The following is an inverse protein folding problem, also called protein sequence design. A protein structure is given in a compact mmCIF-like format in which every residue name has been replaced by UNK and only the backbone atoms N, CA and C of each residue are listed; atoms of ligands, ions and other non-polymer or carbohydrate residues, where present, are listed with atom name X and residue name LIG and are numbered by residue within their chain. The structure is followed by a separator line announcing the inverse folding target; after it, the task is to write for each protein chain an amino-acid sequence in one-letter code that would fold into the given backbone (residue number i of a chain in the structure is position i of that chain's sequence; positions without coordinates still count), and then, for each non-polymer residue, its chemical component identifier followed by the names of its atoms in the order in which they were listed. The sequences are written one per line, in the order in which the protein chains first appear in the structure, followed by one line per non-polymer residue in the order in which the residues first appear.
data_IF_203844076550
#
_entry.id   IF_203844076550
#
_cell.length_a   1.000
_cell.length_b   1.000
_cell.length_c   1.000
_cell.angle_alpha   90.00
_cell.angle_beta   90.00
_cell.angle_gamma   90.00
#
_symmetry.space_group_name_H-M   'P 1'
#
loop_
_entity.id
_entity.type
_entity.pdbx_description
1 polymer ?
#
# COMPACT_ATOMS: atom_id res chain seq x y z
N UNK A 1 -11.18 -7.66 38.90
CA UNK A 1 -10.64 -8.77 37.78
C UNK A 1 -11.09 -8.66 36.06
N UNK A 2 -12.32 -8.90 36.00
CA UNK A 2 -12.86 -8.53 34.73
C UNK A 2 -12.04 -7.74 33.67
N UNK A 3 -11.52 -6.96 34.01
CA UNK A 3 -10.97 -6.07 33.09
C UNK A 3 -9.40 -6.44 33.09
N UNK A 4 -8.34 -7.10 33.98
CA UNK A 4 -7.35 -7.31 33.81
C UNK A 4 -7.48 -8.82 32.94
N UNK A 5 -8.02 -9.44 32.90
CA UNK A 5 -8.10 -11.01 32.33
C UNK A 5 -8.05 -10.17 30.12
N UNK A 6 -8.81 -9.20 29.95
CA UNK A 6 -8.61 -8.98 28.90
C UNK A 6 -7.34 -8.30 28.63
N UNK A 7 -6.61 -7.68 29.37
CA UNK A 7 -4.85 -7.18 29.15
C UNK A 7 -4.72 -8.46 28.68
N UNK A 8 -4.46 -9.66 29.76
CA UNK A 8 -3.83 -10.63 29.55
C UNK A 8 -3.93 -11.58 28.44
N UNK A 9 -5.13 -11.41 27.51
CA UNK A 9 -5.53 -12.09 26.26
C UNK A 9 -4.82 -11.16 25.42
N UNK A 10 -5.06 -10.42 24.93
CA UNK A 10 -4.24 -9.29 23.75
C UNK A 10 -2.35 -9.67 24.59
N UNK A 11 -2.20 -9.64 25.72
CA UNK A 11 -0.69 -9.79 26.12
C UNK A 11 -0.05 -10.92 25.32
N UNK A 12 -0.60 -11.98 25.55
CA UNK A 12 -0.62 -13.27 25.20
C UNK A 12 -0.52 -13.91 23.47
N UNK A 13 -1.02 -12.69 23.02
CA UNK A 13 -0.84 -13.28 20.96
C UNK A 13 0.03 -11.98 20.85
N UNK A 14 0.89 -11.80 21.70
CA UNK A 14 2.26 -10.59 21.18
C UNK A 14 3.26 -11.62 21.19
N UNK A 15 3.35 -12.44 21.82
CA UNK A 15 4.60 -13.23 22.43
C UNK A 15 4.42 -15.13 22.02
N UNK A 16 3.41 -15.21 20.74
CA UNK A 16 4.18 -16.43 19.32
C UNK A 16 5.03 -15.89 18.88
N UNK A 17 6.11 -15.73 19.42
CA UNK A 17 7.89 -15.60 18.48
C UNK A 17 7.88 -16.82 17.72
N UNK A 18 8.07 -16.48 16.71
CA UNK A 18 8.32 -17.75 15.28
C UNK A 18 9.29 -18.46 15.45
N UNK A 19 9.32 -19.73 16.16
CA UNK A 19 10.13 -20.72 16.07
C UNK A 19 10.73 -20.85 14.57
N UNK A 20 11.56 -20.31 14.32
CA UNK A 20 12.41 -20.43 13.09
C UNK A 20 13.45 -21.61 13.69
N UNK A 21 13.76 -22.86 12.79
CA UNK A 21 14.03 -23.53 13.01
C UNK A 21 14.04 -25.11 13.47
N UNK A 22 12.89 -25.73 12.38
CA UNK A 22 13.83 -27.33 12.49
C UNK A 22 14.12 -28.03 11.08
N UNK A 23 15.56 -28.19 10.84
CA UNK A 23 16.00 -29.05 10.01
C UNK A 23 15.28 -30.03 9.19
N UNK A 24 15.11 -30.66 8.10
CA UNK A 24 14.74 -31.67 7.06
C UNK A 24 14.83 -32.78 8.02
N UNK A 25 13.50 -34.13 7.64
CA UNK A 25 13.60 -35.48 7.63
C UNK A 25 12.86 -35.24 6.01
N UNK A 26 13.41 -35.37 5.12
CA UNK A 26 13.59 -35.78 3.45
C UNK A 26 13.60 -37.48 3.90
N UNK A 27 12.76 -38.20 3.72
CA UNK A 27 13.18 -39.93 3.41
C UNK A 27 14.16 -39.78 2.19
N UNK A 28 14.86 -40.68 2.49
CA UNK A 28 16.03 -40.58 1.62
C UNK A 28 15.12 -42.08 0.39
N UNK A 29 15.44 -41.51 -1.21
CA UNK A 29 14.59 -42.60 -2.18
C UNK A 29 16.07 -42.58 -2.79
N UNK A 30 16.78 -42.98 -2.46
CA UNK A 30 18.06 -43.58 -3.50
C UNK A 30 17.83 -43.92 -5.03
N UNK A 31 17.86 -43.18 -5.77
CA UNK A 31 18.57 -43.95 -6.78
C UNK A 31 19.47 -43.42 -7.34
N UNK A 32 20.14 -44.38 -8.23
CA UNK A 32 21.98 -44.31 -8.24
C UNK A 32 21.93 -43.02 -9.11
N UNK A 33 23.00 -42.25 -8.96
CA UNK A 33 23.98 -41.51 -9.62
C UNK A 33 24.11 -41.26 -11.30
N UNK A 34 22.96 -40.19 -11.43
CA UNK A 34 23.41 -38.85 -12.86
C UNK A 34 24.10 -38.25 -11.81
N UNK A 35 25.66 -38.48 -11.87
CA UNK A 35 26.91 -37.26 -11.59
C UNK A 35 26.87 -36.93 -12.85
N UNK A 36 26.23 -35.69 -13.73
CA UNK A 36 26.06 -34.77 -14.28
C UNK A 36 26.52 -33.77 -14.15
N UNK A 37 28.14 -33.15 -14.31
CA UNK A 37 28.27 -32.02 -13.96
C UNK A 37 27.54 -31.02 -13.82
N UNK A 38 26.79 -30.71 -13.50
CA UNK A 38 25.86 -29.37 -13.34
C UNK A 38 26.73 -28.25 -12.80
N UNK A 39 26.81 -27.09 -13.46
CA UNK A 39 26.91 -25.81 -12.86
C UNK A 39 25.74 -25.26 -12.03
N UNK A 40 25.70 -25.93 -10.33
CA UNK A 40 24.59 -25.01 -9.76
C UNK A 40 24.78 -23.89 -9.72
N UNK A 41 23.82 -23.41 -10.05
CA UNK A 41 23.74 -21.81 -10.14
C UNK A 41 23.49 -21.46 -8.72
N UNK A 42 24.84 -20.85 -8.05
CA UNK A 42 24.74 -20.08 -6.48
C UNK A 42 23.73 -19.05 -6.40
N UNK A 43 22.43 -19.28 -5.79
CA UNK A 43 21.85 -18.00 -5.70
C UNK A 43 22.09 -17.04 -5.14
N UNK A 44 23.29 -17.01 -4.15
CA UNK A 44 23.51 -16.27 -3.29
C UNK A 44 24.85 -15.70 -4.03
N UNK A 45 25.62 -16.28 -4.90
CA UNK A 45 26.50 -15.59 -5.75
C UNK A 45 25.79 -14.49 -6.95
N UNK A 46 25.13 -15.24 -7.43
CA UNK A 46 24.35 -14.65 -8.32
C UNK A 46 23.46 -13.71 -8.14
N UNK A 47 22.53 -13.36 -6.67
CA UNK A 47 22.18 -12.17 -6.34
C UNK A 47 23.15 -11.23 -6.15
N UNK A 48 24.62 -11.30 -5.35
CA UNK A 48 25.02 -10.19 -5.65
C UNK A 48 25.77 -10.04 -6.87
N UNK A 49 25.76 -10.57 -7.68
CA UNK A 49 26.23 -10.39 -8.88
C UNK A 49 25.60 -9.31 -9.59
N UNK A 50 23.99 -9.54 -9.43
CA UNK A 50 22.97 -8.52 -9.77
C UNK A 50 22.90 -7.20 -9.27
N UNK A 51 23.00 -7.02 -7.74
CA UNK A 51 23.23 -6.13 -7.31
C UNK A 51 24.60 -5.27 -7.39
N UNK A 52 25.90 -6.08 -7.80
CA UNK A 52 26.93 -5.24 -8.16
C UNK A 52 27.16 -4.90 -9.54
N UNK A 53 25.78 -5.34 -10.57
CA UNK A 53 25.34 -4.04 -11.92
C UNK A 53 25.11 -3.06 -11.30
N UNK A 54 24.47 -2.58 -10.66
CA UNK A 54 23.87 -0.94 -10.05
C UNK A 54 25.70 -0.33 -9.71
N UNK A 55 25.92 1.20 -10.31
CA UNK A 55 26.68 1.65 -10.01
C UNK A 55 26.40 2.17 -8.07
N UNK A 56 27.72 2.59 -7.71
CA UNK A 56 28.40 3.43 -6.59
C UNK A 56 26.82 4.30 -6.45
N UNK A 57 27.37 5.17 -7.28
CA UNK A 57 26.50 6.81 -7.05
C UNK A 57 25.00 6.21 -7.49
N UNK A 58 24.41 5.80 -7.90
CA UNK A 58 23.18 5.57 -8.14
C UNK A 58 22.49 4.68 -6.99
N UNK A 59 22.99 3.86 -6.27
CA UNK A 59 22.68 3.22 -5.23
C UNK A 59 22.80 4.30 -3.66
N UNK A 60 23.91 5.10 -3.58
CA UNK A 60 23.99 6.33 -2.97
C UNK A 60 22.60 7.45 -3.14
N UNK A 61 22.48 7.39 -4.88
CA UNK A 61 21.15 8.58 -4.17
C UNK A 61 19.67 7.84 -4.52
N UNK A 62 19.43 6.40 -4.67
CA UNK A 62 18.53 5.40 -4.23
C UNK A 62 18.14 5.50 -2.71
N UNK A 63 19.54 5.59 -2.14
CA UNK A 63 19.10 5.25 -0.45
C UNK A 63 19.14 6.38 0.08
N UNK A 64 19.58 7.69 -0.52
CA UNK A 64 19.69 9.29 0.07
C UNK A 64 17.81 9.40 -0.36
N UNK A 65 17.13 9.28 -0.92
CA UNK A 65 15.71 9.26 -1.79
C UNK A 65 15.42 8.31 -0.88
N UNK A 66 15.14 6.97 -0.41
CA UNK A 66 14.75 6.20 0.43
C UNK A 66 14.62 6.37 1.47
N UNK A 67 15.76 6.89 2.40
CA UNK A 67 16.04 6.99 4.01
C UNK A 67 15.42 8.24 4.59
N UNK A 68 15.30 9.58 3.37
CA UNK A 68 14.74 10.71 3.07
C UNK A 68 13.48 10.16 3.61
N UNK A 69 12.19 9.23 3.00
CA UNK A 69 10.78 8.92 3.53
C UNK A 69 10.62 8.03 4.66
N UNK A 70 11.92 7.72 5.38
CA UNK A 70 11.92 7.65 6.98
C UNK A 70 11.68 8.50 8.08
N UNK A 71 12.43 9.53 7.22
CA UNK A 71 12.46 10.89 7.89
C UNK A 71 10.53 11.84 8.13
N UNK A 72 10.29 11.65 6.90
CA UNK A 72 8.93 12.35 6.23
C UNK A 72 7.71 11.32 6.85
N UNK A 73 7.84 9.98 7.19
CA UNK A 73 6.98 8.99 8.06
C UNK A 73 6.63 9.92 9.25
N UNK A 74 7.53 10.33 10.33
CA UNK A 74 7.89 10.83 11.16
C UNK A 74 7.58 12.17 10.94
N UNK A 75 7.46 13.10 10.50
CA UNK A 75 7.23 14.65 10.01
C UNK A 75 5.92 14.50 9.68
N UNK A 76 5.30 13.89 9.16
CA UNK A 76 4.53 13.53 8.38
C UNK A 76 3.41 13.50 10.00
N UNK A 77 3.64 12.33 10.95
CA UNK A 77 3.10 12.22 11.98
C UNK A 77 3.24 13.46 12.98
N UNK A 78 4.27 14.20 13.24
CA UNK A 78 4.58 15.16 14.21
C UNK A 78 3.71 16.23 13.72
N UNK A 79 3.40 16.48 11.89
CA UNK A 79 2.54 17.61 11.48
C UNK A 79 1.61 17.34 11.79
N UNK A 80 0.46 16.13 12.05
CA UNK A 80 -0.09 15.58 12.30
C UNK A 80 -0.97 15.82 13.77
N UNK A 81 -0.03 15.49 14.53
CA UNK A 81 -0.19 16.18 16.17
C UNK A 81 -0.28 17.26 16.02
N UNK A 82 0.97 17.95 15.48
CA UNK A 82 0.67 19.42 15.91
C UNK A 82 -0.75 20.02 15.68
N UNK A 83 -0.64 19.56 14.06
CA UNK A 83 -2.65 20.14 13.65
C UNK A 83 -3.32 19.98 14.77
N UNK A 84 -3.42 18.50 14.72
CA UNK A 84 -4.68 18.15 16.18
C UNK A 84 -4.85 19.04 17.48
N UNK A 85 -3.53 18.74 18.12
CA UNK A 85 -3.45 19.70 19.11
C UNK A 85 -3.49 21.39 19.20
N UNK A 86 -3.12 21.56 17.65
CA UNK A 86 -3.44 23.09 17.90
C UNK A 86 -4.76 23.53 17.79
N UNK A 87 -5.68 22.65 16.90
CA UNK A 87 -6.82 22.91 16.47
C UNK A 87 -7.73 22.86 17.84
N UNK A 88 -7.24 21.49 18.74
CA UNK A 88 -8.07 21.36 20.08
C UNK A 88 -7.48 22.98 21.27
N UNK A 89 -6.65 22.99 21.42
CA UNK A 89 -5.83 24.31 22.23
C UNK A 89 -6.61 25.27 22.07
N UNK A 90 -6.67 25.94 20.25
CA UNK A 90 -6.88 27.02 20.25
C UNK A 90 -8.46 27.34 19.94
N UNK A 91 -8.88 26.11 20.48
CA UNK A 91 -10.49 25.87 20.64
C UNK A 91 -11.30 26.23 18.70
N UNK A 92 -10.41 26.50 17.60
CA UNK A 92 -10.45 26.59 16.57
C UNK A 92 -11.95 25.28 16.07
N UNK A 93 -11.59 24.29 16.16
CA UNK A 93 -13.00 23.04 16.14
C UNK A 93 -13.16 23.46 17.08
N UNK A 94 -13.95 24.06 17.96
CA UNK A 94 -14.89 24.30 18.82
C UNK A 94 -15.83 25.07 18.30
N UNK A 95 -15.13 26.50 17.66
CA UNK A 95 -15.81 27.75 16.89
C UNK A 95 -16.09 27.21 15.35
N UNK A 96 -15.86 26.34 14.84
CA UNK A 96 -16.46 25.61 14.01
C UNK A 96 -17.95 24.49 13.76
N UNK A 97 -17.57 24.10 15.21
CA UNK A 97 -18.93 23.29 15.85
C UNK A 97 -19.88 24.29 16.46
N UNK A 98 -19.98 25.49 16.98
CA UNK A 98 -20.13 26.36 17.10
C UNK A 98 -21.11 27.23 15.92
N UNK A 99 -20.17 27.21 15.02
CA UNK A 99 -20.62 28.16 13.71
C UNK A 99 -21.62 27.08 13.10
N UNK A 100 -21.37 26.06 12.89
CA UNK A 100 -22.38 24.72 12.04
C UNK A 100 -23.67 24.31 12.85
N UNK A 101 -23.63 24.70 14.70
CA UNK A 101 -24.93 24.60 15.32
C UNK A 101 -25.74 25.87 14.78
N UNK A 102 -24.70 27.38 15.11
CA UNK A 102 -25.32 28.32 14.53
C UNK A 102 -25.93 28.69 13.03
N UNK A 103 -25.26 27.84 12.24
CA UNK A 103 -26.10 27.86 11.00
C UNK A 103 -26.96 26.87 10.27
N UNK A 104 -27.75 26.10 11.21
CA UNK A 104 -28.10 25.08 11.47
C UNK A 104 -29.09 25.31 12.35
N UNK A 105 -29.41 26.57 13.26
CA UNK A 105 -30.37 26.95 14.04
C UNK A 105 -31.57 26.47 13.93
N UNK A 106 -32.97 25.58 14.14
CA UNK A 106 -33.94 25.65 13.90
C UNK A 106 -34.19 24.38 12.89
N UNK A 107 -32.69 23.81 12.23
CA UNK A 107 -33.23 22.33 11.96
C UNK A 107 -32.94 21.58 12.08
N UNK A 108 -33.80 19.94 12.00
CA UNK A 108 -33.82 18.53 13.18
C UNK A 108 -32.79 17.87 11.58
N UNK A 109 -32.27 18.14 10.72
CA UNK A 109 -31.18 17.55 9.85
C UNK A 109 -29.90 17.67 10.60
N UNK A 110 -29.48 17.25 11.79
CA UNK A 110 -28.41 16.57 12.35
C UNK A 110 -27.25 16.43 11.24
N UNK A 111 -27.18 15.74 10.41
CA UNK A 111 -26.26 15.60 9.09
C UNK A 111 -25.76 17.00 8.77
N UNK A 112 -26.59 18.28 8.75
CA UNK A 112 -26.43 19.59 7.75
C UNK A 112 -24.88 20.25 8.62
N UNK A 113 -25.15 20.38 9.90
CA UNK A 113 -24.29 20.13 11.41
C UNK A 113 -22.90 19.66 10.78
N UNK A 114 -23.01 18.28 10.59
CA UNK A 114 -21.45 17.56 9.84
C UNK A 114 -20.99 18.18 8.78
N UNK A 115 -21.70 18.23 8.14
CA UNK A 115 -21.49 19.10 6.72
C UNK A 115 -20.67 20.33 7.12
N UNK A 116 -21.35 21.04 7.42
CA UNK A 116 -21.03 22.71 7.74
C UNK A 116 -19.74 22.43 8.78
N UNK A 117 -19.91 21.58 9.34
CA UNK A 117 -17.91 21.68 10.77
C UNK A 117 -16.97 20.80 9.06
N UNK A 118 -17.34 19.78 8.71
CA UNK A 118 -16.35 18.82 8.01
C UNK A 118 -15.58 19.50 6.28
N UNK A 119 -16.51 20.38 5.93
CA UNK A 119 -15.90 21.12 4.98
C UNK A 119 -14.71 22.08 5.33
N UNK A 120 -15.12 23.08 6.38
CA UNK A 120 -13.93 23.95 6.78
C UNK A 120 -12.64 23.69 7.29
N UNK A 121 -13.55 22.21 8.53
CA UNK A 121 -12.36 21.58 8.65
C UNK A 121 -11.14 21.01 7.35
N UNK A 122 -11.36 20.34 6.89
CA UNK A 122 -11.03 19.43 5.57
C UNK A 122 -9.66 20.74 5.16
N UNK A 123 -10.42 22.08 5.26
CA UNK A 123 -10.13 23.22 4.82
C UNK A 123 -8.67 23.79 5.22
N UNK A 124 -9.21 24.06 6.57
CA UNK A 124 -7.61 23.85 7.25
C UNK A 124 -6.97 22.87 7.81
N UNK A 125 -6.82 22.49 7.95
CA UNK A 125 -6.14 20.63 7.81
C UNK A 125 -5.21 20.95 6.19
N UNK A 126 -5.70 20.64 5.22
CA UNK A 126 -5.57 21.12 3.78
C UNK A 126 -4.13 21.72 3.71
N UNK A 127 -4.74 23.46 4.12
CA UNK A 127 -4.04 24.45 4.44
C UNK A 127 -2.73 24.22 5.39
N UNK A 128 -3.05 23.74 6.48
CA UNK A 128 -1.68 23.80 6.96
C UNK A 128 -0.72 22.67 6.82
N UNK A 129 -1.01 21.76 6.07
CA UNK A 129 -0.51 20.71 5.74
C UNK A 129 0.50 20.92 4.23
N UNK A 130 -0.40 21.96 3.75
CA UNK A 130 0.10 22.19 2.28
C UNK A 130 2.06 22.39 1.88
N UNK A 131 2.68 22.94 2.64
CA UNK A 131 3.33 23.31 3.01
C UNK A 131 4.72 21.80 2.60
N UNK A 132 4.39 20.91 3.79
CA UNK A 132 5.38 19.33 3.80
C UNK A 132 4.28 18.94 2.42
N UNK A 133 3.23 18.95 1.76
CA UNK A 133 2.58 18.29 0.94
C UNK A 133 3.39 18.86 -0.59
N UNK A 134 3.55 20.04 -0.83
CA UNK A 134 4.61 20.44 -1.87
C UNK A 134 5.89 20.07 -1.82
N UNK A 135 6.31 19.96 -0.78
CA UNK A 135 7.82 19.51 -0.13
C UNK A 135 7.74 17.94 -0.98
N UNK A 136 6.64 17.61 -0.34
CA UNK A 136 7.13 15.82 -0.45
C UNK A 136 6.90 15.55 -1.70
N UNK A 137 5.52 15.79 -2.39
CA UNK A 137 5.00 15.30 -3.34
C UNK A 137 5.36 16.49 -4.69
N UNK A 138 5.76 17.87 -4.81
CA UNK A 138 6.27 18.44 -6.14
C UNK A 138 7.66 18.48 -5.44
N UNK A 139 8.72 19.42 -4.60
CA UNK A 139 9.87 19.57 -4.56
C UNK A 139 10.61 18.66 -4.75
N UNK A 140 10.72 17.58 -3.88
CA UNK A 140 11.72 16.42 -4.04
C UNK A 140 11.51 15.83 -4.68
N UNK A 141 10.33 15.34 -5.35
CA UNK A 141 10.06 14.46 -6.70
C UNK A 141 10.43 14.79 -7.73
N UNK A 142 10.70 15.73 -7.92
CA UNK A 142 11.37 16.92 -9.09
C UNK A 142 12.95 17.05 -8.82
N UNK A 143 13.31 17.33 -7.71
CA UNK A 143 14.83 17.32 -7.13
C UNK A 143 15.51 15.88 -7.69
N UNK A 144 15.19 14.67 -7.63
CA UNK A 144 15.16 13.34 -7.35
C UNK A 144 15.13 12.56 -9.25
N UNK A 145 14.21 13.86 -9.85
CA UNK A 145 13.89 13.50 -11.66
C UNK A 145 12.83 12.54 -11.48
N UNK A 146 11.96 12.32 -10.68
CA UNK A 146 10.62 11.75 -11.00
C UNK A 146 9.29 12.18 -11.09
N UNK A 147 9.33 13.71 -10.81
CA UNK A 147 8.06 14.07 -11.14
C UNK A 147 8.22 14.85 -12.82
N UNK A 148 7.19 14.88 -13.57
CA UNK A 148 7.59 15.29 -14.96
C UNK A 148 6.85 16.29 -14.53
N UNK A 149 5.94 16.94 -14.28
CA UNK A 149 4.81 18.22 -13.94
C UNK A 149 5.53 19.51 -13.52
N UNK A 150 4.86 19.85 -14.46
CA UNK A 150 5.34 21.34 -13.67
C UNK A 150 4.16 21.48 -12.48
N UNK A 151 4.23 23.04 -11.75
CA UNK A 151 3.33 23.04 -10.71
C UNK A 151 2.34 23.57 -10.85
N UNK A 152 1.69 23.99 -11.93
CA UNK A 152 0.12 24.24 -11.89
C UNK A 152 -0.55 23.12 -12.27
N UNK A 153 -0.07 22.44 -13.19
CA UNK A 153 -1.06 21.00 -13.52
C UNK A 153 -0.95 20.09 -12.07
N UNK A 154 0.19 20.07 -11.31
CA UNK A 154 0.71 19.26 -10.20
C UNK A 154 -0.84 19.80 -9.44
N UNK A 155 -0.88 21.22 -9.09
CA UNK A 155 -1.22 21.49 -8.14
C UNK A 155 -2.77 21.70 -8.52
N UNK A 156 -3.16 21.72 -9.51
CA UNK A 156 -4.89 21.23 -10.10
C UNK A 156 -5.37 19.89 -10.07
N UNK A 157 -4.21 19.08 -10.28
CA UNK A 157 -4.85 17.46 -9.83
C UNK A 157 -4.95 17.91 -7.86
N UNK A 158 -3.93 18.28 -7.31
CA UNK A 158 -3.55 18.19 -5.97
C UNK A 158 -5.27 18.47 -5.41
N UNK A 159 -5.94 20.10 -5.84
CA UNK A 159 -7.44 20.99 -5.78
C UNK A 159 -8.47 19.41 -6.16
N UNK A 160 -8.52 18.14 -7.02
CA UNK A 160 -9.11 17.82 -7.40
C UNK A 160 -9.02 16.17 -6.17
N UNK A 161 -7.87 16.02 -6.27
CA UNK A 161 -7.61 14.85 -4.87
C UNK A 161 -8.18 15.94 -3.74
N UNK A 162 -8.10 16.83 -3.44
CA UNK A 162 -8.54 17.50 -2.18
C UNK A 162 -10.00 17.70 -2.35
N UNK A 163 -10.73 18.11 -3.45
CA UNK A 163 -12.53 17.75 -3.35
C UNK A 163 -12.46 16.35 -3.43
N UNK A 164 -12.24 15.34 -3.62
CA UNK A 164 -12.72 13.79 -3.91
C UNK A 164 -12.37 13.72 -2.37
N UNK A 165 -11.41 14.14 -1.83
CA UNK A 165 -11.31 13.81 -0.01
C UNK A 165 -12.16 14.41 0.33
N UNK A 166 -12.61 15.56 0.49
CA UNK A 166 -13.55 16.27 1.47
C UNK A 166 -14.97 15.63 1.33
N UNK A 167 -15.14 15.21 0.11
CA UNK A 167 -16.53 14.51 0.09
C UNK A 167 -17.26 13.40 0.34
N UNK A 168 -15.64 12.85 0.25
CA UNK A 168 -15.60 11.03 0.66
C UNK A 168 -15.67 11.14 2.46
N UNK A 169 -14.76 11.83 2.94
CA UNK A 169 -14.73 12.39 4.12
C UNK A 169 -15.33 12.45 5.43
N UNK A 170 -16.67 13.81 4.13
CA UNK A 170 -17.94 14.21 5.07
C UNK A 170 -18.35 13.33 4.67
N UNK A 171 -19.07 11.88 3.42
CA UNK A 171 -19.97 11.41 4.12
C UNK A 171 -19.07 10.29 5.05
N UNK A 172 -18.37 9.50 5.03
CA UNK A 172 -17.71 9.26 6.25
C UNK A 172 -17.87 9.77 7.76
N UNK A 173 -17.88 10.88 8.02
CA UNK A 173 -18.19 11.75 9.19
C UNK A 173 -19.27 12.05 9.69
N UNK A 174 -20.42 11.68 8.29
CA UNK A 174 -21.95 11.90 8.36
C UNK A 174 -21.99 10.59 9.12
N UNK A 175 -21.84 9.55 8.50
CA UNK A 175 -22.44 8.21 9.06
C UNK A 175 -21.84 7.62 10.34
N UNK A 176 -20.42 8.41 10.64
CA UNK A 176 -20.13 8.04 12.37
C UNK A 176 -20.29 8.90 13.07
N UNK A 177 -20.75 10.24 12.96
CA UNK A 177 -21.39 10.86 13.81
C UNK A 177 -23.30 10.39 14.36
N UNK A 178 -23.41 9.77 13.10
CA UNK A 178 -25.07 9.30 13.07
C UNK A 178 -24.51 8.40 13.92
N UNK A 179 -23.61 7.47 13.66
CA UNK A 179 -23.46 6.19 14.67
C UNK A 179 -23.13 6.49 16.17
N UNK A 180 -22.59 8.04 16.31
CA UNK A 180 -21.76 7.82 17.87
C UNK A 180 -23.13 8.62 18.59
N UNK A 181 -24.05 9.72 18.00
CA UNK A 181 -25.10 9.98 18.55
C UNK A 181 -26.25 9.03 18.70
N UNK A 182 -26.04 8.07 17.79
CA UNK A 182 -27.71 6.64 17.88
C UNK A 182 -27.31 5.55 18.51
N UNK A 183 -26.25 5.54 18.61
CA UNK A 183 -25.99 3.72 19.69
C UNK A 183 -24.12 4.64 20.66
N UNK A 184 -24.39 5.00 21.53
CA UNK A 184 -23.75 5.71 22.41
C UNK A 184 -22.89 4.61 23.49
N UNK A 185 -23.61 3.74 23.86
CA UNK A 185 -23.03 2.58 24.27
C UNK A 185 -22.13 1.55 23.16
N UNK A 186 -22.34 1.21 22.28
CA UNK A 186 -21.82 0.30 20.86
C UNK A 186 -21.30 1.11 19.75
N UNK A 187 -21.07 2.62 20.28
CA UNK A 187 -20.62 3.21 18.71
C UNK A 187 -19.06 2.42 18.41
N UNK A 188 -18.36 2.19 19.27
CA UNK A 188 -17.26 1.22 18.62
C UNK A 188 -17.35 0.48 17.88
N UNK A 189 -18.10 -0.97 17.71
CA UNK A 189 -18.31 -1.79 17.56
C UNK A 189 -19.14 -1.15 15.79
N UNK A 190 -20.54 -0.42 15.75
CA UNK A 190 -21.03 0.32 14.68
C UNK A 190 -19.77 1.30 14.34
N UNK A 191 -19.09 1.87 14.43
CA UNK A 191 -17.64 2.56 13.84
C UNK A 191 -17.29 1.96 13.63
N UNK A 192 -16.30 0.76 13.55
CA UNK A 192 -15.88 -0.26 12.90
C UNK A 192 -16.25 -0.43 11.78
N UNK A 193 -17.89 -0.97 12.00
CA UNK A 193 -17.94 -2.02 11.28
C UNK A 193 -18.24 -0.70 9.77
N UNK A 194 -18.99 0.74 10.04
CA UNK A 194 -18.56 2.02 8.71
C UNK A 194 -17.22 1.93 8.44
N UNK A 195 -15.98 2.11 9.35
CA UNK A 195 -15.15 2.22 8.41
C UNK A 195 -14.81 1.22 7.69
N UNK A 196 -14.82 -0.40 8.01
CA UNK A 196 -14.61 -1.52 7.04
C UNK A 196 -15.44 -0.95 5.95
N UNK A 197 -16.48 -0.76 6.09
CA UNK A 197 -17.33 -0.87 4.88
C UNK A 197 -17.16 0.01 4.05
N UNK A 198 -17.05 1.65 4.65
CA UNK A 198 -16.18 2.56 3.79
C UNK A 198 -14.82 2.53 3.04
N UNK A 199 -14.09 1.39 4.14
CA UNK A 199 -12.54 1.26 2.96
C UNK A 199 -13.08 0.44 2.24
N UNK A 200 -13.49 -0.80 1.72
CA UNK A 200 -14.20 -1.60 1.43
C UNK A 200 -14.78 -0.76 -0.03
N UNK A 201 -15.77 0.37 -0.14
CA UNK A 201 -16.25 1.12 -0.58
C UNK A 201 -14.82 1.57 -1.51
N UNK A 202 -14.05 2.50 -1.33
CA UNK A 202 -12.70 3.09 -1.38
C UNK A 202 -12.15 2.64 -2.12
N UNK A 203 -11.66 1.06 -1.72
CA UNK A 203 -10.74 0.34 -2.08
C UNK A 203 -11.11 -0.46 -3.61
N UNK A 204 -12.24 -0.32 -3.51
CA UNK A 204 -13.43 -0.45 -5.30
C UNK A 204 -13.81 0.38 -6.25
N UNK A 205 -14.20 1.83 -5.12
CA UNK A 205 -14.40 3.15 -6.18
C UNK A 205 -13.30 2.99 -7.28
N UNK A 206 -12.58 3.53 -6.13
CA UNK A 206 -11.36 4.42 -6.59
C UNK A 206 -10.56 4.22 -8.07
N UNK A 207 -10.76 2.63 -8.35
CA UNK A 207 -9.74 2.37 -9.71
C UNK A 207 -10.38 3.03 -10.44
N UNK A 208 -12.13 2.82 -10.66
CA UNK A 208 -13.07 2.63 -11.34
C UNK A 208 -13.42 4.07 -12.04
N UNK A 209 -13.59 4.87 -10.64
CA UNK A 209 -14.37 6.22 -11.03
C UNK A 209 -13.26 7.42 -10.22
N UNK A 210 -12.57 7.13 -9.43
CA UNK A 210 -11.38 8.15 -9.10
C UNK A 210 -10.18 8.30 -9.52
N UNK A 211 -9.31 7.36 -10.62
CA UNK A 211 -8.23 6.91 -11.05
C UNK A 211 -8.78 7.29 -12.34
N UNK A 212 -9.43 7.87 -13.26
CA UNK A 212 -9.83 8.30 -14.44
C UNK A 212 -10.32 9.79 -14.17
N UNK A 213 -9.93 10.23 -13.22
CA UNK A 213 -10.09 12.28 -12.67
C UNK A 213 -8.68 12.13 -12.94
N UNK A 214 -7.52 11.77 -12.75
CA UNK A 214 -5.97 12.29 -13.08
C UNK A 214 -5.34 11.76 -14.36
N UNK A 215 -5.53 10.56 -14.92
CA UNK A 215 -5.42 10.18 -15.95
C UNK A 215 -6.11 9.02 -17.13
N UNK A 216 -6.18 9.34 -18.32
CA UNK A 216 -6.59 8.23 -19.35
C UNK A 216 -6.09 7.20 -19.64
N UNK A 217 -6.86 6.03 -19.69
CA UNK A 217 -7.33 4.80 -19.90
C UNK A 217 -7.43 4.64 -21.44
N UNK A 218 -6.32 4.05 -22.05
CA UNK A 218 -6.76 3.35 -23.54
C UNK A 218 -6.21 2.15 -23.96
N UNK A 219 -7.14 1.04 -24.48
CA UNK A 219 -7.31 -0.29 -25.16
C UNK A 219 -5.51 -0.23 -25.30
N UNK A 220 -5.05 -0.87 -25.14
CA UNK A 220 -3.47 -1.59 -25.80
C UNK A 220 -3.35 -1.86 -27.29
N UNK A 221 -2.67 -1.15 -27.91
CA UNK A 221 -3.04 -1.10 -29.00
C UNK A 221 -1.93 -2.37 -29.72
N UNK A 222 -0.76 -2.54 -28.74
CA UNK A 222 0.10 -3.76 -29.50
C UNK A 222 0.33 -4.27 -28.85
N UNK A 223 -0.30 -5.57 -30.13
CA UNK A 223 -0.67 -7.13 -30.12
C UNK A 223 0.60 -7.77 -29.48
N UNK A 224 1.98 -7.79 -29.79
CA UNK A 224 2.82 -8.33 -29.23
C UNK A 224 3.28 -8.00 -27.63
N UNK A 225 2.96 -7.05 -27.30
CA UNK A 225 2.98 -6.70 -25.79
C UNK A 225 1.15 -7.35 -25.03
N UNK A 226 0.10 -7.07 -25.71
CA UNK A 226 -1.03 -7.33 -25.30
C UNK A 226 -1.24 -8.81 -25.00
N UNK A 227 -0.98 -9.53 -25.95
CA UNK A 227 -1.67 -10.93 -26.51
C UNK A 227 -0.86 -11.96 -25.30
N UNK A 228 0.75 -12.06 -25.10
CA UNK A 228 1.17 -12.91 -23.69
C UNK A 228 0.60 -12.18 -22.58
N UNK A 229 -0.07 -11.01 -22.73
CA UNK A 229 -0.68 -10.68 -20.94
C UNK A 229 -2.26 -11.01 -20.59
N UNK A 230 -2.76 -11.46 -21.96
CA UNK A 230 -3.89 -12.19 -22.36
C UNK A 230 -4.16 -13.42 -21.60
N UNK A 231 -2.98 -14.29 -22.54
CA UNK A 231 -2.52 -15.42 -22.38
C UNK A 231 -2.27 -15.77 -20.87
N UNK A 232 -1.55 -15.10 -20.31
CA UNK A 232 -1.44 -15.47 -18.94
C UNK A 232 -2.54 -15.33 -17.79
N UNK A 233 -3.31 -14.27 -18.23
CA UNK A 233 -4.57 -14.08 -18.01
C UNK A 233 -5.64 -15.13 -17.71
N UNK A 234 -5.69 -15.50 -19.13
CA UNK A 234 -6.67 -16.52 -19.23
C UNK A 234 -5.93 -17.91 -18.59
N UNK A 235 -4.93 -18.55 -18.94
CA UNK A 235 -4.20 -19.22 -17.98
C UNK A 235 -4.38 -19.40 -16.44
N UNK A 236 -4.58 -18.15 -15.60
CA UNK A 236 -4.66 -17.87 -14.18
C UNK A 236 -5.93 -17.42 -13.74
N UNK A 237 -7.25 -17.90 -14.97
CA UNK A 237 -8.88 -17.53 -14.85
C UNK A 237 -9.36 -16.27 -14.47
N UNK A 238 -8.53 -15.38 -15.10
CA UNK A 238 -8.55 -13.76 -15.01
C UNK A 238 -9.66 -13.80 -15.68
N UNK A 239 -10.84 -13.23 -15.26
CA UNK A 239 -11.87 -12.51 -16.83
C UNK A 239 -11.90 -11.31 -17.24
N UNK A 240 -11.09 -11.16 -17.98
CA UNK A 240 -10.39 -9.93 -18.30
C UNK A 240 -10.06 -10.44 -19.90
N UNK A 241 -10.84 -9.20 -20.47
CA UNK A 241 -11.05 -9.02 -22.26
C UNK A 241 -9.98 -7.71 -23.14
N UNK A 242 -9.45 -6.74 -22.11
CA UNK A 242 -9.01 -5.47 -22.51
C UNK A 242 -7.64 -5.48 -21.48
N UNK A 243 -6.90 -4.87 -22.29
CA UNK A 243 -5.31 -4.32 -21.74
C UNK A 243 -5.44 -3.05 -21.67
N UNK A 244 -5.41 -1.97 -20.73
CA UNK A 244 -5.58 -0.30 -20.65
C UNK A 244 -4.03 0.23 -20.67
N UNK A 245 -3.22 0.94 -21.13
CA UNK A 245 -2.24 1.62 -21.28
C UNK A 245 -2.40 3.27 -20.35
N UNK A 246 -1.66 3.56 -19.83
CA UNK A 246 -2.34 4.47 -18.85
C UNK A 246 -1.27 5.50 -19.21
N UNK A 247 -1.53 7.12 -19.05
CA UNK A 247 -0.72 7.83 -19.52
C UNK A 247 0.28 8.33 -18.16
N UNK A 248 0.80 7.75 -17.56
CA UNK A 248 1.36 8.09 -16.29
C UNK A 248 2.37 8.93 -16.41
N UNK A 249 3.46 8.57 -17.63
CA UNK A 249 4.42 9.52 -18.15
C UNK A 249 4.40 11.25 -17.96
N UNK A 250 3.42 11.87 -18.16
CA UNK A 250 3.00 13.05 -17.73
C UNK A 250 2.98 13.53 -16.36
N UNK A 251 2.98 12.78 -15.32
CA UNK A 251 3.06 12.68 -13.77
C UNK A 251 4.35 12.46 -13.30
N UNK A 252 4.81 11.07 -13.62
CA UNK A 252 5.73 10.43 -12.86
C UNK A 252 6.93 10.24 -14.21
N UNK A 253 8.07 9.59 -13.76
CA UNK A 253 9.14 8.68 -14.33
C UNK A 253 8.85 7.16 -14.06
N UNK A 254 8.12 6.90 -13.07
CA UNK A 254 7.92 5.54 -12.75
C UNK A 254 7.51 4.51 -12.99
N UNK A 255 7.87 3.39 -13.16
CA UNK A 255 7.01 2.21 -13.76
C UNK A 255 5.99 1.32 -12.40
N UNK A 256 4.57 1.59 -13.46
CA UNK A 256 3.88 0.67 -12.34
C UNK A 256 3.03 -0.07 -13.77
N UNK A 257 2.17 -0.98 -12.55
CA UNK A 257 1.01 -1.43 -12.91
C UNK A 257 -0.09 -2.21 -12.35
N UNK A 258 -1.42 -2.35 -12.72
CA UNK A 258 -2.39 -2.96 -11.84
C UNK A 258 -3.39 -4.00 -12.06
N UNK A 259 -3.53 -4.33 -11.37
CA UNK A 259 -4.83 -5.71 -11.55
C UNK A 259 -5.75 -5.75 -10.53
N UNK A 260 -7.13 -4.98 -11.24
CA UNK A 260 -8.31 -4.48 -10.08
C UNK A 260 -9.73 -4.93 -10.98
N UNK A 261 -10.18 -5.38 -10.16
CA UNK A 261 -11.85 -5.92 -10.54
C UNK A 261 -12.48 -6.83 -9.02
N UNK A 262 -13.48 -6.47 -9.11
CA UNK A 262 -14.65 -6.41 -8.55
C UNK A 262 -16.01 -6.96 -9.22
N UNK A 263 -17.00 -7.70 -8.63
CA UNK A 263 -17.76 -8.86 -9.29
C UNK A 263 -18.22 -8.68 -10.85
N UNK A 264 -17.14 -9.69 -10.95
CA UNK A 264 -17.12 -10.03 -12.63
C UNK A 264 -16.77 -8.94 -13.51
N UNK A 265 -16.16 -7.53 -12.78
CA UNK A 265 -15.63 -6.53 -14.16
C UNK A 265 -13.96 -6.62 -13.43
N UNK A 266 -12.81 -6.49 -14.58
CA UNK A 266 -11.62 -7.02 -14.43
C UNK A 266 -10.90 -5.79 -15.32
N UNK A 267 -10.22 -5.30 -14.73
CA UNK A 267 -9.86 -4.08 -15.69
C UNK A 267 -7.88 -4.78 -15.22
N UNK A 268 -6.99 -4.87 -16.31
CA UNK A 268 -5.28 -4.60 -16.07
C UNK A 268 -4.96 -3.53 -16.88
N UNK A 269 -4.55 -2.88 -16.14
CA UNK A 269 -3.80 -1.69 -16.75
C UNK A 269 -2.19 -1.50 -16.37
N UNK A 270 -1.56 -0.61 -17.08
CA UNK A 270 0.26 -0.66 -17.42
C UNK A 270 0.22 0.68 -17.68
N UNK A 271 1.24 1.83 -17.12
CA UNK A 271 1.47 2.76 -17.30
C UNK A 271 2.30 2.59 -18.70
N UNK A 272 2.26 4.16 -19.07
CA UNK A 272 3.36 3.67 -20.46
C UNK A 272 4.50 4.23 -20.10
N UNK A 273 5.10 4.19 -18.83
CA UNK A 273 6.37 4.35 -18.31
C UNK A 273 6.94 2.67 -18.44
N UNK A 274 6.52 2.09 -17.92
CA UNK A 274 6.51 0.27 -18.05
C UNK A 274 6.93 -0.18 -19.67
N UNK A 275 6.10 0.45 -20.29
CA UNK A 275 5.93 0.10 -22.13
C UNK A 275 7.52 0.92 -22.25
N UNK A 276 7.42 1.93 -21.72
CA UNK A 276 8.83 1.75 -22.93
C UNK A 276 10.25 2.16 -22.11
N UNK A 277 10.45 1.43 -20.97
CA UNK A 277 11.41 1.07 -19.83
C UNK A 277 11.83 -0.38 -19.89
N UNK A 278 10.93 -1.00 -19.92
CA UNK A 278 10.88 -2.52 -19.76
C UNK A 278 10.58 -3.40 -21.01
N UNK A 279 11.62 -4.43 -21.58
CA UNK A 279 11.61 -5.24 -21.99
C UNK A 279 10.29 -6.22 -21.85
N UNK A 280 9.75 -6.93 -23.02
CA UNK A 280 8.71 -7.57 -22.47
C UNK A 280 9.10 -9.24 -21.48
N UNK A 281 9.89 -10.00 -21.72
CA UNK A 281 10.16 -10.10 -20.15
C UNK A 281 10.01 -10.19 -18.93
N UNK A 282 10.28 -8.67 -18.91
CA UNK A 282 10.23 -7.59 -17.14
C UNK A 282 8.91 -7.17 -17.83
N UNK A 283 8.04 -7.18 -18.54
CA UNK A 283 6.83 -6.63 -18.75
C UNK A 283 5.66 -7.73 -18.23
N UNK A 284 5.97 -9.15 -19.17
CA UNK A 284 5.46 -10.36 -18.41
C UNK A 284 5.28 -10.74 -16.79
N UNK A 285 6.48 -10.49 -16.06
CA UNK A 285 7.08 -10.60 -14.95
C UNK A 285 6.20 -9.61 -14.00
N UNK A 286 6.38 -8.36 -14.28
CA UNK A 286 5.57 -7.21 -13.48
C UNK A 286 4.23 -7.58 -13.99
N UNK A 287 3.50 -8.10 -14.97
CA UNK A 287 1.89 -8.00 -15.37
C UNK A 287 1.42 -9.35 -14.71
N UNK A 288 2.80 -10.57 -14.13
CA UNK A 288 2.60 -11.85 -14.14
C UNK A 288 2.24 -11.62 -11.98
N UNK A 289 3.03 -10.88 -11.80
CA UNK A 289 2.94 -10.26 -10.32
C UNK A 289 1.29 -9.30 -9.94
N UNK A 290 1.09 -8.65 -10.30
CA UNK A 290 0.14 -7.89 -10.69
C UNK A 290 -0.85 -8.81 -10.63
N UNK A 291 -1.65 -10.12 -11.46
CA UNK A 291 -1.96 -10.88 -11.50
C UNK A 291 -2.15 -11.13 -10.11
N UNK A 292 -0.98 -11.57 -10.01
CA UNK A 292 -0.79 -12.63 -7.94
C UNK A 292 -1.74 -12.05 -7.24
N UNK A 293 -2.15 -10.58 -6.86
CA UNK A 293 -2.52 -9.61 -5.68
C UNK A 293 -4.31 -10.41 -6.54
N UNK A 294 -4.41 -10.45 -7.68
CA UNK A 294 -6.07 -10.70 -8.35
C UNK A 294 -6.29 -12.02 -7.74
N UNK A 295 -5.00 -12.86 -8.00
CA UNK A 295 -5.41 -14.18 -8.28
C UNK A 295 -5.83 -14.65 -6.54
N UNK A 296 -5.05 -14.23 -5.81
CA UNK A 296 -4.71 -14.45 -4.68
C UNK A 296 -5.74 -13.97 -3.51
N UNK A 297 -6.75 -13.33 -3.92
CA UNK A 297 -7.34 -12.02 -3.64
C UNK A 297 -6.58 -11.33 -2.33
N UNK A 298 -5.70 -11.08 -2.51
CA UNK A 298 -4.89 -9.69 -1.54
C UNK A 298 -5.96 -8.48 -1.21
N UNK A 299 -6.78 -8.01 -2.00
CA UNK A 299 -7.32 -6.79 -1.63
C UNK A 299 -8.20 -7.27 -0.69
N UNK A 300 -9.02 -8.59 -0.78
CA UNK A 300 -10.07 -8.80 0.73
C UNK A 300 -9.13 -9.43 1.93
N UNK A 301 -7.78 -10.08 1.79
CA UNK A 301 -6.74 -10.44 2.86
C UNK A 301 -6.40 -9.11 3.46
N UNK A 302 -5.80 -7.80 2.59
CA UNK A 302 -5.57 -6.69 3.26
C UNK A 302 -7.25 -6.34 3.77
N UNK A 303 -7.88 -5.79 3.23
CA UNK A 303 -9.18 -5.73 3.99
C UNK A 303 -9.21 -6.21 5.11
N UNK A 304 -9.28 -7.18 5.34
CA UNK A 304 -9.52 -8.14 6.58
C UNK A 304 -8.57 -7.71 7.80
N UNK A 305 -7.11 -7.77 7.22
CA UNK A 305 -5.75 -7.49 8.14
C UNK A 305 -5.99 -6.50 8.40
N UNK A 306 -6.36 -4.77 7.83
CA UNK A 306 -6.57 -3.88 8.23
C UNK A 306 -7.85 -3.24 8.65
N UNK A 307 -8.84 -4.38 8.46
CA UNK A 307 -10.18 -4.19 9.48
C UNK A 307 -9.94 -4.87 10.78
N UNK A 308 -9.05 -6.20 11.32
CA UNK A 308 -8.99 -5.85 12.56
C UNK A 308 -8.11 -4.81 13.38
N UNK A 309 -7.18 -4.25 12.57
CA UNK A 309 -6.39 -3.14 13.10
C UNK A 309 -7.33 -1.59 13.16
N UNK A 310 -8.56 -2.04 12.22
CA UNK A 310 -9.73 -0.93 13.04
C UNK A 310 -10.54 -0.82 13.77
N UNK A 311 -10.78 -1.98 13.74
CA UNK A 311 -11.18 -2.95 15.52
C UNK A 311 -10.49 -2.57 16.50
N UNK A 312 -9.27 -2.75 16.52
CA UNK A 312 -8.28 -2.37 17.78
C UNK A 312 -8.33 -1.15 18.26
N UNK A 313 -8.37 -0.53 17.38
CA UNK A 313 -8.29 1.15 17.26
C UNK A 313 -9.37 1.79 17.69
N UNK A 314 -10.93 1.33 17.55
CA UNK A 314 -11.99 1.87 17.77
C UNK A 314 -12.55 0.84 18.96
N UNK A 315 -12.16 0.03 19.47
CA UNK A 315 -12.07 -0.97 20.70
C UNK A 315 -11.05 0.13 22.12
N UNK A 316 -9.79 0.65 21.63
CA UNK A 316 -9.08 1.36 22.40
C UNK A 316 -9.80 2.58 22.80
N UNK A 317 -10.50 3.60 21.69
CA UNK A 317 -10.83 4.93 21.50
C UNK A 317 -11.53 5.64 22.61
N UNK A 318 -12.58 4.67 22.98
CA UNK A 318 -13.19 4.94 24.42
C UNK A 318 -12.61 5.34 25.17
N UNK A 319 -10.94 4.56 25.56
CA UNK A 319 -10.56 4.73 27.08
C UNK A 319 -9.43 5.85 27.13
N UNK A 320 -8.76 6.45 25.48
CA UNK A 320 -7.84 7.46 25.34
C UNK A 320 -9.04 8.21 25.24
N UNK A 321 -9.92 8.28 24.29
CA UNK A 321 -11.15 9.96 23.97
C UNK A 321 -11.46 10.15 25.59
N UNK A 322 -12.12 9.43 26.16
CA UNK A 322 -12.48 9.81 27.69
C UNK A 322 -11.83 9.68 28.71
N UNK A 323 -10.62 9.41 28.67
CA UNK A 323 -9.58 9.94 29.17
C UNK A 323 -8.85 11.41 29.18
N UNK A 324 -8.57 11.66 27.77
CA UNK A 324 -8.52 13.28 27.38
C UNK A 324 -9.62 14.04 27.76
N UNK A 325 -11.01 13.88 27.41
CA UNK A 325 -11.79 14.94 27.26
C UNK A 325 -12.13 15.02 29.19
N UNK A 326 -11.81 14.02 30.11
CA UNK A 326 -12.08 14.41 31.62
C UNK A 326 -11.26 15.26 32.25
N UNK A 327 -9.60 15.31 31.63
CA UNK A 327 -8.37 16.01 31.63
C UNK A 327 -8.31 17.12 30.66
N UNK A 328 -9.35 17.39 29.60
CA UNK A 328 -8.54 18.75 28.87
C UNK A 328 -9.93 19.07 28.49
N UNK A 329 -11.23 18.39 28.26
CA UNK A 329 -12.18 18.68 27.41
C UNK A 329 -13.40 20.56 27.83
N UNK A 330 -12.89 20.13 28.98
CA UNK A 330 -13.04 22.01 29.49
C UNK A 330 -12.22 22.94 28.70
N UNK A 331 -10.96 22.85 28.92
CA UNK A 331 -9.97 23.82 27.93
C UNK A 331 -9.87 23.51 26.63
N UNK A 332 -10.36 22.37 26.05
CA UNK A 332 -10.81 21.99 24.24
C UNK A 332 -11.74 22.81 23.86
N UNK A 333 -13.04 22.97 25.08
CA UNK A 333 -14.34 23.20 24.57
C UNK A 333 -14.93 21.89 23.94
N UNK A 334 -14.98 20.79 24.24
CA UNK A 334 -15.21 19.43 23.61
C UNK A 334 -16.32 18.55 24.74
N UNK A 335 -17.37 18.06 24.00
CA UNK A 335 -18.27 17.77 25.46
C UNK A 335 -18.46 16.11 24.90
N UNK A 336 -18.17 15.86 24.14
CA UNK A 336 -17.95 13.90 24.21
C UNK A 336 -17.58 13.68 22.89
N UNK A 337 -17.70 12.31 22.12
CA UNK A 337 -17.51 11.72 21.39
C UNK A 337 -18.32 12.14 19.98
N UNK A 338 -19.81 12.00 20.61
CA UNK A 338 -20.73 12.64 19.22
C UNK A 338 -20.50 14.06 19.61
N UNK A 339 -19.67 15.21 19.65
CA UNK A 339 -19.22 16.34 19.28
C UNK A 339 -18.28 16.98 18.24
N UNK A 340 -18.25 16.77 17.24
CA UNK A 340 -17.56 17.21 16.40
C UNK A 340 -16.69 18.10 16.08
N UNK A 341 -16.38 19.39 17.64
CA UNK A 341 -15.27 19.36 18.05
C UNK A 341 -14.37 18.46 18.63
N UNK A 342 -14.39 17.40 19.09
CA UNK A 342 -14.10 16.40 19.17
C UNK A 342 -13.10 15.28 17.79
N UNK A 343 -12.91 15.96 16.97
CA UNK A 343 -12.90 15.04 15.38
C UNK A 343 -11.68 15.51 15.59
N UNK A 344 -10.24 16.39 15.98
CA UNK A 344 -9.40 16.37 16.06
C UNK A 344 -8.03 15.73 17.13
N UNK A 345 -9.48 15.08 17.88
CA UNK A 345 -8.80 14.25 19.04
C UNK A 345 -8.51 12.66 18.43
N UNK A 346 -9.85 13.05 17.70
CA UNK A 346 -9.88 10.92 17.21
C UNK A 346 -8.75 10.81 15.95
N UNK A 347 -8.62 12.43 14.94
CA UNK A 347 -7.42 12.01 14.59
C UNK A 347 -6.48 11.94 14.70
N UNK A 348 -6.22 12.24 16.25
CA UNK A 348 -4.78 12.15 17.03
C UNK A 348 -4.83 10.96 17.37
N UNK A 349 -5.33 10.35 18.16
CA UNK A 349 -5.51 9.16 18.75
C UNK A 349 -5.31 8.00 17.53
N UNK A 350 -6.17 7.88 16.01
CA UNK A 350 -5.87 7.32 15.40
C UNK A 350 -4.66 7.28 14.77
N UNK A 351 -3.97 8.57 14.63
CA UNK A 351 -2.76 8.56 14.03
C UNK A 351 -1.89 8.36 14.65
N UNK A 352 -1.90 8.33 15.80
CA UNK A 352 -0.38 7.76 17.06
C UNK A 352 -0.83 6.02 16.94
N UNK A 353 -1.92 5.40 16.92
CA UNK A 353 -1.88 4.36 16.55
C UNK A 353 -1.61 3.29 15.52
N UNK A 354 -1.63 4.25 14.48
CA UNK A 354 -1.21 3.81 13.23
C UNK A 354 0.24 3.88 13.04
N UNK A 355 0.54 4.76 13.82
CA UNK A 355 1.98 5.48 13.70
C UNK A 355 2.88 4.42 14.26
N UNK A 356 2.71 3.67 15.75
CA UNK A 356 3.42 3.30 16.68
C UNK A 356 3.20 1.81 15.50
N UNK A 357 2.04 1.25 15.31
CA UNK A 357 1.29 0.09 14.21
C UNK A 357 2.15 0.10 12.92
N UNK A 358 2.72 0.42 12.37
CA UNK A 358 3.32 0.77 11.21
C UNK A 358 4.46 -0.37 10.81
N UNK A 359 5.19 -0.51 11.80
CA UNK A 359 5.98 -1.96 11.17
C UNK A 359 5.17 -3.37 10.79
N UNK A 360 4.25 -3.34 11.57
CA UNK A 360 3.39 -4.96 11.55
C UNK A 360 2.28 -4.34 10.09
N UNK A 361 1.99 -2.85 10.11
CA UNK A 361 1.17 -2.62 8.70
C UNK A 361 1.94 -2.91 7.63
N UNK A 362 3.29 -2.83 7.71
CA UNK A 362 4.19 -3.00 6.23
C UNK A 362 4.42 -4.15 6.69
N UNK A 363 4.56 -5.11 7.39
CA UNK A 363 4.45 -6.26 7.01
C UNK A 363 3.66 -7.22 6.78
N UNK A 364 2.50 -7.03 6.83
CA UNK A 364 1.25 -7.16 6.38
C UNK A 364 1.19 -7.14 4.64
N UNK A 365 1.55 -5.98 4.43
CA UNK A 365 1.85 -5.54 2.95
C UNK A 365 2.96 -6.76 2.49
N UNK A 366 3.95 -6.56 3.03
CA UNK A 366 5.24 -7.11 2.52
C UNK A 366 4.94 -8.65 2.10
N UNK A 367 4.20 -9.67 3.72
CA UNK A 367 3.64 -10.74 3.09
C UNK A 367 2.59 -11.01 1.71
N UNK A 368 1.83 -10.29 1.29
CA UNK A 368 1.42 -10.14 0.48
C UNK A 368 2.49 -9.97 -1.07
N UNK A 369 2.94 -9.33 -0.77
CA UNK A 369 3.78 -8.85 -1.56
C UNK A 369 4.84 -10.13 -2.57
N UNK A 370 5.47 -10.62 -1.20
CA UNK A 370 5.86 -11.80 -1.49
C UNK A 370 5.41 -13.18 -2.16
N UNK A 371 3.91 -12.99 -1.73
CA UNK A 371 2.74 -14.18 -2.01
C UNK A 371 2.90 -13.67 -3.43
N UNK A 372 2.32 -12.71 -3.86
CA UNK A 372 2.82 -12.11 -5.37
C UNK A 372 3.91 -12.44 -5.78
N UNK A 373 5.29 -12.04 -5.69
CA UNK A 373 6.37 -12.41 -6.28
C UNK A 373 6.16 -13.99 -6.75
N UNK A 374 6.14 -14.82 -5.85
CA UNK A 374 5.97 -16.00 -5.82
C UNK A 374 5.53 -16.37 -6.85
N UNK A 375 4.06 -15.80 -7.01
CA UNK A 375 3.02 -16.51 -7.95
C UNK A 375 3.32 -15.84 -9.35
N UNK A 376 4.06 -14.52 -9.44
CA UNK A 376 4.49 -13.72 -10.49
C UNK A 376 5.68 -14.79 -11.43
N UNK A 377 6.90 -15.06 -10.57
CA UNK A 377 7.59 -15.82 -11.22
C UNK A 377 7.28 -17.03 -12.08
N UNK A 378 6.59 -17.98 -11.22
CA UNK A 378 5.78 -19.48 -11.81
C UNK A 378 4.69 -18.95 -12.79
N UNK A 379 4.24 -17.67 -12.99
CA UNK A 379 3.33 -17.66 -14.23
C UNK A 379 4.01 -16.95 -15.19
N UNK A 380 5.04 -16.33 -14.62
CA UNK A 380 6.06 -15.69 -15.90
C UNK A 380 6.70 -16.05 -16.70
N UNK A 381 7.54 -17.20 -15.78
CA UNK A 381 8.98 -17.96 -16.31
C UNK A 381 10.11 -17.53 -16.50
N UNK A 382 10.12 -16.27 -15.74
CA UNK A 382 10.80 -14.75 -16.29
C UNK A 382 11.93 -14.60 -14.62
N UNK A 383 12.59 -15.17 -14.12
CA UNK A 383 13.65 -15.07 -13.11
C UNK A 383 14.59 -13.91 -13.85
N UNK A 384 15.03 -13.78 -14.39
CA UNK A 384 15.79 -12.55 -15.16
C UNK A 384 15.34 -10.95 -15.29
N UNK A 385 13.74 -11.62 -15.81
CA UNK A 385 13.54 -10.19 -15.84
C UNK A 385 12.51 -9.73 -14.25
N UNK A 386 12.53 -11.02 -13.73
CA UNK A 386 12.24 -10.02 -12.25
C UNK A 386 13.55 -9.60 -11.93
N UNK A 387 14.70 -10.11 -11.74
CA UNK A 387 15.92 -9.08 -11.31
C UNK A 387 16.15 -8.46 -11.95
N UNK A 388 15.47 -7.98 -13.22
CA UNK A 388 16.21 -6.71 -14.20
C UNK A 388 14.70 -5.60 -13.30
N UNK A 389 13.83 -5.83 -13.03
CA UNK A 389 12.79 -5.15 -12.93
C UNK A 389 13.11 -4.54 -11.13
N UNK A 390 13.27 -6.01 -10.41
CA UNK A 390 13.87 -4.98 -8.91
C UNK A 390 14.81 -3.89 -8.97
N UNK A 391 16.03 -4.40 -10.01
CA UNK A 391 16.78 -2.97 -10.51
C UNK A 391 16.51 -1.84 -10.63
N UNK A 392 15.50 -1.90 -11.63
CA UNK A 392 14.82 -0.22 -12.05
C UNK A 392 14.03 0.28 -10.79
N UNK A 393 13.21 -0.92 -10.36
CA UNK A 393 12.96 -0.16 -9.01
C UNK A 393 13.75 0.25 -7.93
N UNK A 394 14.95 -0.27 -7.89
CA UNK A 394 15.80 0.12 -7.40
C UNK A 394 16.97 1.64 -7.43
N UNK A 395 16.04 2.13 -8.49
CA UNK A 395 16.08 3.38 -8.55
C UNK A 395 15.75 4.60 -7.48
N UNK A 396 14.53 3.88 -6.70
CA UNK A 396 13.42 4.68 -6.04
C UNK A 396 13.49 4.31 -4.75
N UNK A 397 13.90 3.05 -4.30
CA UNK A 397 13.51 1.86 -3.56
C UNK A 397 15.18 1.35 -3.13
N UNK A 398 15.38 1.77 -2.10
CA UNK A 398 16.68 0.96 -1.56
C UNK A 398 16.43 -0.54 -1.50
N UNK A 399 17.64 -1.02 -2.24
CA UNK A 399 18.24 -2.59 -2.71
C UNK A 399 18.33 -3.24 -1.80
N UNK A 400 19.46 -2.71 -1.09
CA UNK A 400 19.83 -3.61 0.53
C UNK A 400 19.94 -3.02 1.67
N UNK A 401 18.51 -3.38 2.30
CA UNK A 401 18.26 -2.84 3.75
C UNK A 401 19.09 -3.99 4.49
N UNK A 402 19.08 -3.35 5.73
CA UNK A 402 19.49 -4.37 7.23
C UNK A 402 17.80 -4.70 7.07
N UNK A 403 17.59 -6.16 8.12
CA UNK A 403 16.39 -6.74 8.40
C UNK A 403 15.78 -5.71 9.36
N UNK A 404 16.42 -4.90 10.39
CA UNK A 404 15.66 -4.02 11.02
C UNK A 404 14.74 -2.30 10.26
N UNK A 405 15.86 -2.43 9.31
CA UNK A 405 15.32 -1.48 8.41
C UNK A 405 14.38 -1.75 7.74
N UNK A 406 14.27 -3.14 6.78
CA UNK A 406 13.03 -3.72 6.31
C UNK A 406 11.87 -4.19 6.80
N UNK A 407 12.02 -4.14 8.12
CA UNK A 407 10.78 -4.61 9.26
C UNK A 407 10.65 -3.53 9.70
N UNK A 408 10.72 -2.03 9.55
CA UNK A 408 10.21 -1.01 10.14
C UNK A 408 9.28 -0.15 8.99
N UNK A 409 10.72 0.08 7.86
CA UNK A 409 10.03 0.81 6.92
C UNK A 409 9.56 0.18 5.65
N UNK A 410 10.16 -0.90 5.35
CA UNK A 410 9.49 -1.50 3.80
C UNK A 410 7.98 -1.84 4.06
N UNK A 411 7.43 -1.66 3.05
CA UNK A 411 6.12 -2.02 2.93
C UNK A 411 6.08 -3.29 1.91
N UNK A 412 7.00 -3.63 1.02
CA UNK A 412 7.47 -4.56 -0.07
C UNK A 412 8.96 -4.74 0.29
N UNK A 413 8.90 -5.71 0.01
CA UNK A 413 10.36 -6.62 -0.23
C UNK A 413 11.90 -5.94 -0.58
N UNK A 414 12.76 -5.80 -0.53
CA UNK A 414 13.84 -4.93 -0.42
C UNK A 414 14.18 -6.07 -2.05
N UNK A 415 14.64 -4.95 -3.26
CA UNK A 415 15.49 -5.48 -4.32
C UNK A 415 16.41 -6.77 -4.14
N UNK A 416 17.26 -6.55 -3.23
CA UNK A 416 17.90 -7.61 -2.61
C UNK A 416 17.02 -9.08 -2.55
N UNK A 417 15.82 -9.10 -1.39
CA UNK A 417 14.99 -10.20 -1.05
C UNK A 417 14.10 -10.51 -2.71
N UNK A 418 13.90 -9.68 -4.22
CA UNK A 418 13.24 -9.81 -5.30
C UNK A 418 14.24 -10.80 -5.86
N UNK A 419 15.13 -10.13 -6.11
CA UNK A 419 16.57 -11.08 -6.89
C UNK A 419 16.78 -12.20 -5.89
N UNK A 420 17.03 -12.03 -5.12
CA UNK A 420 17.05 -13.45 -4.34
C UNK A 420 16.38 -14.60 -4.28
N UNK A 421 15.09 -14.71 -4.23
CA UNK A 421 13.75 -15.11 -4.55
C UNK A 421 13.97 -15.62 -6.19
N UNK A 422 14.25 -14.81 -6.96
CA UNK A 422 14.21 -15.30 -8.42
C UNK A 422 15.72 -16.19 -9.02
N UNK A 423 16.77 -15.73 -8.14
CA UNK A 423 17.68 -16.71 -8.54
C UNK A 423 17.32 -17.89 -7.92
N UNK A 424 16.70 -18.10 -6.78
CA UNK A 424 16.70 -19.27 -5.91
C UNK A 424 15.67 -20.79 -6.92
N UNK A 425 14.24 -19.70 -7.32
CA UNK A 425 13.78 -20.29 -8.40
C UNK A 425 14.25 -20.62 -9.45
N UNK A 426 15.51 -20.21 -10.03
CA UNK A 426 16.12 -20.32 -11.24
C UNK A 426 16.68 -21.48 -11.13
N UNK A 427 17.69 -21.42 -10.25
CA UNK A 427 18.66 -22.76 -9.87
C UNK A 427 17.33 -23.97 -9.54
N UNK A 428 16.19 -23.73 -8.90
CA UNK A 428 15.17 -24.88 -8.82
C UNK A 428 14.83 -25.18 -10.03
N UNK A 429 14.46 -24.47 -11.08
CA UNK A 429 13.71 -24.70 -12.19
C UNK A 429 14.24 -25.28 -13.56
N UNK A 430 15.25 -24.12 -13.76
CA UNK A 430 15.86 -23.85 -15.22
C UNK A 430 16.73 -25.32 -15.36
N UNK A 431 17.62 -26.18 -14.21
CA UNK A 431 18.28 -27.31 -14.50
C UNK A 431 17.25 -28.37 -14.56
N UNK A 432 15.76 -27.97 -15.18
CA UNK A 432 14.86 -29.03 -15.56
C UNK A 432 14.25 -28.90 -17.21
N UNK A 433 15.06 -27.93 -18.17
CA UNK A 433 14.22 -27.19 -18.51
C UNK A 433 15.00 -27.69 -20.13
N UNK A 434 16.24 -28.27 -20.16
CA UNK A 434 16.88 -28.58 -21.43
C UNK A 434 16.98 -29.99 -21.40
N UNK A 435 15.70 -30.40 -22.18
CA UNK A 435 15.98 -31.78 -22.86
C UNK A 435 17.10 -31.40 -23.88
N UNK A 436 18.12 -32.48 -23.92
CA UNK A 436 19.20 -32.14 -24.79
C UNK A 436 18.83 -32.44 -25.94
N UNK A 437 18.88 -31.11 -27.11
CA UNK A 437 19.20 -31.21 -28.51
C UNK A 437 19.97 -32.99 -28.89
N UNK A 438 18.82 -33.74 -29.21
CA UNK A 438 19.50 -35.01 -29.90
C UNK A 438 19.96 -34.20 -31.53
N UNK A 439 21.50 -33.72 -31.34
CA UNK A 439 22.04 -33.76 -32.58
C UNK A 439 23.19 -34.98 -32.82
N UNK A 440 22.34 -36.03 -33.62
CA UNK A 440 23.83 -36.83 -34.79
C UNK A 440 24.06 -37.57 -34.15
N UNK A 441 23.92 -38.91 -34.95
CA UNK A 441 25.05 -39.54 -35.48
C UNK A 441 24.33 -40.67 -36.72
N UNK A 442 24.68 -40.38 -37.77
CA UNK A 442 24.72 -41.35 -39.01
C UNK A 442 25.25 -42.73 -38.25
N UNK A 443 25.19 -43.55 -38.39
CA UNK A 443 25.68 -44.70 -38.96
C UNK A 443 24.80 -45.79 -40.15
N UNK A 444 25.52 -46.16 -41.04
CA UNK A 444 24.32 -46.70 -41.99
C UNK A 444 24.19 -48.50 -41.90
N UNK A 445 23.00 -49.04 -42.53
CA UNK A 445 22.92 -49.99 -43.80
C UNK A 445 21.96 -49.38 -44.41
#
# INVERSE_FOLDING_TARGET
MKQLLLVWIIVSLIFSISRAANAQTAVPITSPAIVQNKQLIDPAAATQAWLATVPREQREKSDAYFEGGYWLALWNFLLVVTISIFLLASRISARLRDFAENVCRGSRWLPLQVIFYAIPYFLIVATLSFPLVVYENFFRERQYGFATQNFLPWFREHLIGLGVGIVAGTILLIVLYTVFRRAPRTWSIWGTIVAILFMFAITFIAPVFIEPLFNTYKPLANPEIRDPILAMAQANQIPVKQVFEVDASRQTTRVSANVAGVLGTTRIALNDNLLKQCTLPEIREVMAHEMGHYVLNHGAKLLTYFGVFVLVGFALTPAFFNSAVTHWGSKWAVRGIADPAGFPLLVLIFSTMVFIATPFLNTVVRVTEREADAFGINTSREPDGMAKVALKLGAYRKLDPTPLEEFIFFDHPSGRARIRMAMDWKAANLPAGESPVTEGSSTGR
#
